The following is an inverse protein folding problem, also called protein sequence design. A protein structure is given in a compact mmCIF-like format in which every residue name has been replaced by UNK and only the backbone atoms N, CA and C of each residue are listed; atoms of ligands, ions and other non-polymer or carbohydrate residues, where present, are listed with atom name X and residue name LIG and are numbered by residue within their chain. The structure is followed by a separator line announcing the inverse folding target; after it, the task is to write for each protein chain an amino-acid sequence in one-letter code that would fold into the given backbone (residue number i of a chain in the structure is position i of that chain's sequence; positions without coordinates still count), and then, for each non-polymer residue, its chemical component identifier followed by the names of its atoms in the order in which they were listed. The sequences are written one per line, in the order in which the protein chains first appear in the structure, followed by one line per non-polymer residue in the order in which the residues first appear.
data_IF_887326669270
#
_entry.id   IF_887326669270
#
_cell.length_a   1.000
_cell.length_b   1.000
_cell.length_c   1.000
_cell.angle_alpha   90.00
_cell.angle_beta   90.00
_cell.angle_gamma   90.00
#
_symmetry.space_group_name_H-M   'P 1'
#
loop_
_entity.id
_entity.type
_entity.pdbx_description
1 polymer ?
#
# COMPACT_ATOMS: atom_id res chain seq x y z
N UNK A 1 6.86 9.54 14.97
CA UNK A 1 6.26 8.19 15.51
C UNK A 1 5.34 7.54 14.99
N UNK A 2 5.95 6.46 14.62
CA UNK A 2 5.09 5.55 13.34
C UNK A 2 4.00 3.91 14.91
N UNK A 3 2.36 4.37 14.32
CA UNK A 3 1.79 2.94 15.00
C UNK A 3 1.13 2.43 14.17
N UNK A 4 0.39 1.33 14.49
CA UNK A 4 -0.30 0.51 13.80
C UNK A 4 -1.73 0.44 13.44
N UNK A 5 -2.62 1.06 14.42
CA UNK A 5 -3.72 2.12 14.40
C UNK A 5 -4.52 3.53 14.19
N UNK A 6 -5.36 3.79 14.33
CA UNK A 6 -5.20 5.43 14.05
C UNK A 6 -5.89 5.78 15.74
N UNK A 7 -6.08 4.39 16.42
CA UNK A 7 -6.65 5.21 17.55
C UNK A 7 -5.19 5.28 18.39
N UNK A 8 -4.39 4.30 18.43
CA UNK A 8 -2.41 4.36 19.08
C UNK A 8 -2.06 5.71 18.78
N UNK A 9 -2.36 6.47 17.39
CA UNK A 9 -1.50 7.04 16.80
C UNK A 9 -2.44 8.60 17.58
N UNK A 10 -3.75 8.44 17.50
CA UNK A 10 -4.64 9.49 18.20
C UNK A 10 -4.19 9.89 19.98
N UNK A 11 -4.19 8.73 20.19
CA UNK A 11 -3.85 9.11 21.70
C UNK A 11 -2.06 9.55 22.59
N UNK A 12 -1.29 8.82 21.18
CA UNK A 12 0.07 9.61 21.37
C UNK A 12 0.38 10.53 21.12
N UNK A 13 -0.82 11.85 19.94
CA UNK A 13 -0.62 12.62 20.03
C UNK A 13 -1.42 13.28 21.18
N UNK A 14 -2.27 13.22 21.40
CA UNK A 14 -3.07 13.35 22.91
C UNK A 14 -2.34 13.45 24.31
N UNK A 15 -1.25 12.42 24.10
CA UNK A 15 -0.61 12.48 25.61
C UNK A 15 0.70 13.49 25.20
N UNK A 16 1.10 13.06 23.75
CA UNK A 16 2.18 14.80 23.38
C UNK A 16 1.88 16.12 23.66
N UNK A 17 0.40 16.87 23.11
CA UNK A 17 -0.14 17.76 23.32
C UNK A 17 -0.20 18.42 24.92
N UNK A 18 -0.01 17.28 25.86
CA UNK A 18 -0.34 17.80 27.18
C UNK A 18 0.72 18.06 28.02
N UNK A 19 2.09 17.31 27.18
CA UNK A 19 3.29 17.57 28.09
C UNK A 19 4.46 18.74 27.05
N UNK A 20 4.04 19.30 25.65
CA UNK A 20 4.56 20.29 25.09
C UNK A 20 4.16 21.25 24.59
N UNK A 21 4.30 22.21 24.40
CA UNK A 21 3.97 23.58 23.81
C UNK A 21 3.29 22.97 22.60
N UNK A 22 1.73 23.81 22.12
CA UNK A 22 1.00 23.37 21.33
C UNK A 22 2.06 23.60 19.90
N UNK A 23 2.56 24.24 19.40
CA UNK A 23 3.62 24.21 18.43
C UNK A 23 4.13 23.22 17.88
N UNK A 24 5.09 22.65 19.04
CA UNK A 24 5.96 21.40 19.41
C UNK A 24 5.18 20.14 19.16
N UNK A 25 3.63 20.03 19.93
CA UNK A 25 3.53 19.51 19.80
C UNK A 25 2.75 19.05 18.10
N UNK A 26 2.26 20.00 17.34
CA UNK A 26 1.63 19.83 16.16
C UNK A 26 2.99 19.44 15.05
N UNK A 27 4.15 20.38 15.28
CA UNK A 27 5.56 19.79 14.61
C UNK A 27 5.92 18.08 14.38
N UNK A 28 5.23 17.49 16.15
CA UNK A 28 5.77 16.06 15.93
C UNK A 28 4.75 15.46 15.20
N UNK A 29 5.59 14.39 13.59
CA UNK A 29 4.74 13.68 13.01
C UNK A 29 4.96 12.46 14.05
N UNK A 30 3.89 11.89 14.30
CA UNK A 30 2.56 10.96 14.51
C UNK A 30 1.85 10.32 13.72
N UNK A 31 1.77 8.86 12.74
CA UNK A 31 1.03 8.97 12.16
C UNK A 31 1.27 7.04 12.25
N UNK A 32 0.02 6.49 11.07
CA UNK A 32 0.22 4.91 10.76
C UNK A 32 1.48 4.61 10.25
N UNK A 33 1.35 3.43 9.44
CA UNK A 33 2.63 3.33 8.60
C UNK A 33 1.46 3.71 7.16
N UNK A 34 0.44 3.55 6.94
CA UNK A 34 -0.42 3.33 5.82
C UNK A 34 -0.74 5.37 5.63
N UNK A 35 -0.73 5.95 6.55
CA UNK A 35 -0.85 7.00 6.88
C UNK A 35 0.19 8.19 6.04
N UNK A 36 1.41 7.54 6.41
CA UNK A 36 3.06 7.73 6.10
C UNK A 36 3.25 7.44 4.52
N UNK A 37 2.47 6.22 4.19
CA UNK A 37 2.90 5.63 3.02
C UNK A 37 1.83 6.25 1.90
N UNK A 38 0.41 6.75 2.07
CA UNK A 38 -0.24 7.39 1.23
C UNK A 38 0.16 8.93 1.05
N UNK A 39 1.00 9.58 2.44
CA UNK A 39 1.75 11.20 2.32
C UNK A 39 2.73 11.00 1.12
N UNK A 40 3.63 9.91 1.38
CA UNK A 40 4.12 9.41 0.72
C UNK A 40 4.40 9.23 -1.23
N UNK A 41 3.34 8.38 -1.60
CA UNK A 41 2.61 8.54 -2.28
C UNK A 41 1.94 9.92 -3.22
N UNK A 42 1.79 10.32 -2.27
CA UNK A 42 0.93 11.63 -2.88
C UNK A 42 2.44 12.77 -3.22
N UNK A 43 3.39 13.27 -2.73
CA UNK A 43 4.46 14.03 -2.79
C UNK A 43 5.09 12.68 -4.17
N UNK A 44 5.15 10.95 -4.24
CA UNK A 44 6.18 10.90 -5.16
C UNK A 44 5.51 10.19 -6.20
N UNK A 45 4.45 10.74 -6.23
CA UNK A 45 3.25 10.04 -7.88
C UNK A 45 3.89 9.47 -8.56
N UNK A 46 4.82 10.53 -9.19
CA UNK A 46 4.96 10.29 -10.86
C UNK A 46 6.09 9.72 -10.53
N UNK A 47 7.11 9.50 -9.65
CA UNK A 47 8.34 7.94 -9.73
C UNK A 47 7.48 6.46 -9.30
N UNK A 48 6.08 6.61 -8.37
CA UNK A 48 5.30 5.35 -8.56
C UNK A 48 4.72 5.27 -9.85
N UNK A 49 4.68 5.66 -10.98
CA UNK A 49 3.65 6.04 -12.20
C UNK A 49 1.97 6.28 -12.19
N UNK A 50 2.11 7.11 -11.03
CA UNK A 50 0.99 7.44 -10.59
C UNK A 50 0.51 8.82 -10.96
N UNK A 51 -0.62 9.25 -11.07
CA UNK A 51 -1.15 11.08 -11.51
C UNK A 51 -2.00 11.85 -9.73
N UNK A 52 -1.67 12.91 -9.56
CA UNK A 52 -1.85 13.41 -8.66
C UNK A 52 -2.75 13.04 -7.99
N UNK A 53 -3.85 13.12 -8.56
CA UNK A 53 -5.07 12.60 -8.06
C UNK A 53 -5.54 11.04 -7.89
N UNK A 54 -4.59 10.09 -7.29
CA UNK A 54 -4.88 8.86 -7.59
C UNK A 54 -5.85 8.17 -5.99
N UNK A 55 -6.77 7.43 -6.74
CA UNK A 55 -7.54 6.61 -5.66
C UNK A 55 -7.33 5.68 -4.27
N UNK A 56 -7.55 5.94 -3.55
CA UNK A 56 -7.54 4.44 -2.78
C UNK A 56 -8.46 3.44 -2.37
N UNK A 57 -8.76 2.64 -3.06
CA UNK A 57 -9.41 1.84 -2.95
C UNK A 57 -9.91 0.82 -1.35
N UNK A 58 -11.10 0.69 -1.22
CA UNK A 58 -11.73 0.36 0.41
C UNK A 58 -11.17 -1.12 0.01
N UNK A 59 -11.64 -2.09 1.03
CA UNK A 59 -12.21 -3.61 0.50
C UNK A 59 -13.11 -4.26 -0.09
N UNK A 60 -14.29 -3.14 -0.24
CA UNK A 60 -15.59 -3.70 -1.34
C UNK A 60 -15.00 -3.32 -2.13
N UNK A 61 -14.55 -2.08 -3.02
CA UNK A 61 -13.96 -1.87 -4.28
C UNK A 61 -12.90 -2.57 -4.49
N UNK A 62 -12.01 -3.47 -3.74
CA UNK A 62 -10.90 -3.99 -4.49
C UNK A 62 -11.91 -5.66 -3.98
N UNK A 63 -12.59 -5.88 -3.67
CA UNK A 63 -13.71 -7.24 -3.80
C UNK A 63 -14.06 -7.38 -5.10
N UNK A 64 -14.75 -6.05 -5.61
CA UNK A 64 -15.15 -6.03 -7.09
C UNK A 64 -14.32 -5.86 -7.95
N UNK A 65 -13.37 -5.73 -8.35
CA UNK A 65 -12.52 -5.38 -9.10
C UNK A 65 -12.18 -6.71 -9.50
N UNK A 66 -11.58 -7.84 -7.92
CA UNK A 66 -11.26 -8.83 -7.95
C UNK A 66 -12.39 -9.79 -8.93
N UNK A 67 -13.20 -9.43 -8.26
CA UNK A 67 -14.38 -10.27 -9.00
C UNK A 67 -14.80 -10.35 -10.57
N UNK A 68 -14.23 -9.26 -10.86
CA UNK A 68 -14.19 -9.20 -12.26
C UNK A 68 -12.96 -9.89 -12.95
N UNK A 69 -12.14 -10.14 -12.27
CA UNK A 69 -10.97 -11.40 -12.97
C UNK A 69 -11.14 -12.47 -12.51
N UNK A 70 -12.31 -13.11 -11.68
CA UNK A 70 -12.53 -14.36 -11.76
C UNK A 70 -13.77 -14.90 -12.60
N UNK A 71 -14.11 -16.43 -12.99
CA UNK A 71 -15.03 -16.48 -14.04
C UNK A 71 -16.60 -16.08 -13.22
N UNK A 72 -17.07 -16.35 -14.08
CA UNK A 72 -18.55 -15.80 -14.03
C UNK A 72 -19.13 -16.90 -12.82
N UNK A 73 -18.74 -18.03 -12.56
CA UNK A 73 -19.28 -19.03 -11.74
C UNK A 73 -18.31 -18.99 -10.34
N UNK A 74 -17.42 -18.50 -10.19
CA UNK A 74 -16.50 -18.19 -9.09
C UNK A 74 -17.69 -18.01 -7.42
N UNK A 75 -16.88 -18.70 -6.54
CA UNK A 75 -17.94 -17.83 -5.31
C UNK A 75 -17.00 -16.66 -4.70
N UNK A 76 -18.03 -16.86 -3.34
CA UNK A 76 -17.39 -15.25 -3.35
C UNK A 76 -15.83 -15.95 -2.13
N UNK A 77 -15.54 -16.80 -1.63
CA UNK A 77 -14.60 -17.92 -1.08
C UNK A 77 -13.13 -17.60 -2.28
N UNK A 78 -13.68 -17.79 -3.88
CA UNK A 78 -12.60 -17.13 -4.47
C UNK A 78 -12.30 -16.26 -4.61
N UNK A 79 -12.90 -15.31 -4.31
CA UNK A 79 -12.48 -13.81 -4.12
C UNK A 79 -11.71 -13.73 -2.79
N UNK A 80 -11.87 -13.81 -2.02
CA UNK A 80 -11.32 -14.23 -0.49
C UNK A 80 -9.94 -14.74 -0.40
N UNK A 81 -10.07 -16.15 -1.51
CA UNK A 81 -9.00 -16.92 -1.62
C UNK A 81 -7.43 -15.68 -2.55
N UNK A 82 -7.93 -15.29 -3.55
CA UNK A 82 -7.76 -14.69 -4.32
C UNK A 82 -7.48 -13.01 -3.54
N UNK A 83 -7.70 -12.44 -3.06
CA UNK A 83 -7.37 -11.08 -2.41
C UNK A 83 -6.03 -11.26 -1.30
N UNK A 84 -6.41 -12.88 -0.55
CA UNK A 84 -5.69 -12.91 0.65
C UNK A 84 -4.22 -13.62 0.21
N UNK A 85 -3.82 -14.28 -1.16
CA UNK A 85 -2.71 -14.36 -1.80
C UNK A 85 -1.92 -12.89 -2.72
N UNK A 86 -2.64 -12.08 -2.95
CA UNK A 86 -2.68 -10.76 -3.32
C UNK A 86 -1.84 -10.04 -2.37
N UNK A 87 -2.29 -10.06 -1.39
CA UNK A 87 -1.93 -8.80 0.19
C UNK A 87 -1.09 -9.65 0.83
N UNK A 88 -1.39 -11.20 0.35
CA UNK A 88 -0.14 -11.94 0.92
C UNK A 88 1.52 -11.57 0.31
N UNK A 89 1.28 -11.90 -0.42
CA UNK A 89 2.58 -11.02 -1.58
C UNK A 89 2.92 -9.65 -1.46
N UNK A 90 1.76 -9.04 -1.73
CA UNK A 90 2.22 -7.13 -1.12
C UNK A 90 3.18 -7.31 0.15
N UNK A 91 2.26 -7.68 0.80
CA UNK A 91 3.22 -7.42 2.68
C UNK A 91 4.60 -8.39 2.55
N UNK A 92 4.54 -9.13 1.54
CA UNK A 92 6.53 -9.75 1.41
C UNK A 92 6.62 -9.19 1.07
N UNK A 93 6.18 -7.58 -0.19
CA UNK A 93 7.67 -6.84 -1.07
C UNK A 93 7.27 -7.03 -2.14
N UNK A 94 6.60 -8.03 -2.48
CA UNK A 94 7.02 -9.03 -4.05
C UNK A 94 5.77 -8.25 -5.10
N UNK A 95 6.14 -8.04 -6.34
CA UNK A 95 5.48 -7.22 -6.80
C UNK A 95 4.82 -8.87 -8.44
N UNK A 96 3.84 -8.89 -9.42
CA UNK A 96 2.98 -9.70 -9.68
C UNK A 96 4.12 -10.66 -10.89
N UNK A 97 5.33 -10.06 -11.20
CA UNK A 97 6.26 -10.84 -11.99
C UNK A 97 7.16 -11.66 -11.06
N UNK A 98 7.60 -10.70 -9.43
CA UNK A 98 8.58 -11.64 -8.86
C UNK A 98 7.32 -13.09 -8.41
N UNK A 99 6.39 -12.73 -7.94
CA UNK A 99 4.96 -13.93 -8.00
C UNK A 99 4.97 -14.65 -8.93
N UNK A 100 5.17 -14.46 -10.53
CA UNK A 100 5.17 -15.57 -11.57
C UNK A 100 6.33 -16.31 -11.59
N UNK A 101 7.32 -15.60 -11.05
CA UNK A 101 8.59 -16.03 -11.29
C UNK A 101 8.97 -17.32 -10.25
N UNK A 102 8.16 -16.88 -9.01
CA UNK A 102 8.29 -17.76 -7.90
C UNK A 102 7.39 -18.84 -8.14
N UNK A 103 6.27 -18.91 -8.63
CA UNK A 103 4.99 -19.88 -9.19
C UNK A 103 6.01 -21.16 -9.19
N UNK A 104 5.58 -22.33 -9.10
CA UNK A 104 5.37 -23.92 -8.94
C UNK A 104 4.49 -24.49 -9.12
N UNK A 105 3.39 -24.10 -8.93
CA UNK A 105 2.19 -24.68 -9.31
C UNK A 105 1.00 -24.74 -10.35
N UNK A 106 0.62 -24.42 -10.97
CA UNK A 106 -0.75 -24.25 -12.14
C UNK A 106 -1.68 -23.20 -11.44
N UNK A 107 -1.86 -23.23 -9.75
CA UNK A 107 -2.51 -22.51 -8.81
C UNK A 107 -1.55 -21.11 -8.76
N UNK A 108 -0.49 -21.21 -8.39
CA UNK A 108 0.45 -19.99 -8.67
C UNK A 108 0.56 -19.33 -9.71
N UNK A 109 0.60 -20.20 -10.85
CA UNK A 109 0.84 -19.21 -11.68
C UNK A 109 -0.55 -18.46 -12.46
N UNK A 110 -1.49 -19.26 -11.53
CA UNK A 110 -3.11 -18.42 -11.95
C UNK A 110 -3.22 -17.33 -11.40
N UNK A 111 -2.61 -17.44 -9.92
CA UNK A 111 -2.65 -16.01 -8.92
C UNK A 111 -1.96 -15.28 -9.53
N UNK A 112 -0.71 -15.24 -9.72
CA UNK A 112 0.24 -14.45 -10.61
C UNK A 112 -0.03 -13.92 -11.37
N UNK A 113 -0.90 -14.20 -12.76
CA UNK A 113 -1.71 -13.92 -13.71
C UNK A 113 -2.68 -12.74 -13.05
N UNK A 114 -4.06 -13.07 -12.29
CA UNK A 114 -4.61 -12.26 -11.75
C UNK A 114 -4.18 -10.77 -11.25
N UNK A 115 -2.77 -11.38 -10.32
CA UNK A 115 -2.62 -10.18 -9.68
C UNK A 115 -2.14 -9.66 -10.82
N UNK A 116 -1.53 -9.60 -11.64
CA UNK A 116 -1.19 -9.44 -12.72
C UNK A 116 -2.24 -8.25 -13.45
N UNK A 117 -3.07 -8.49 -14.06
CA UNK A 117 -4.38 -7.65 -14.43
C UNK A 117 -5.18 -7.07 -12.89
N UNK A 118 -5.05 -7.59 -11.94
CA UNK A 118 -5.33 -6.20 -10.80
C UNK A 118 -4.39 -5.58 -10.56
N UNK A 119 -3.52 -5.08 -11.20
CA UNK A 119 -2.41 -4.33 -10.88
C UNK A 119 -2.25 -3.31 -11.58
N UNK A 120 -3.12 -4.04 -13.08
CA UNK A 120 -3.32 -3.24 -14.47
C UNK A 120 -4.29 -2.49 -14.38
N UNK A 121 -5.05 -2.89 -13.97
CA UNK A 121 -6.39 -2.62 -13.57
C UNK A 121 -6.39 -1.32 -12.51
N UNK A 122 -5.60 -1.82 -11.59
CA UNK A 122 -5.55 -0.05 -10.63
C UNK A 122 -4.74 0.79 -11.12
N UNK A 123 -3.86 0.45 -12.20
CA UNK A 123 -3.07 1.37 -12.95
C UNK A 123 -3.92 2.35 -13.99
N UNK A 124 -4.52 1.58 -14.29
CA UNK A 124 -5.72 2.53 -15.24
C UNK A 124 -6.66 3.21 -14.89
N UNK A 125 -6.90 3.15 -13.79
CA UNK A 125 -8.18 3.74 -12.52
C UNK A 125 -7.28 4.36 -12.19
N UNK A 126 -6.19 4.42 -12.16
CA UNK A 126 -5.19 5.63 -11.34
C UNK A 126 -5.54 5.45 -10.10
N UNK A 127 -5.54 4.49 -9.42
CA UNK A 127 -6.10 3.68 -7.89
C UNK A 127 -4.82 3.10 -7.49
N UNK A 128 -4.51 2.92 -6.34
CA UNK A 128 -4.19 2.13 -5.38
C UNK A 128 -4.76 1.71 -4.18
N UNK A 129 -4.38 0.24 -3.65
CA UNK A 129 -4.95 -0.31 -2.76
C UNK A 129 -4.77 -0.10 -1.53
N UNK A 130 -4.82 -0.78 -0.21
CA UNK A 130 -4.38 -0.17 0.99
C UNK A 130 -3.13 -0.82 1.02
N UNK A 131 -2.63 -2.16 0.70
CA UNK A 131 -0.92 -2.84 1.03
C UNK A 131 -0.69 -2.13 0.05
N UNK A 132 -0.83 -1.18 -1.23
CA UNK A 132 0.39 -0.46 -2.26
C UNK A 132 0.33 0.75 -1.40
N UNK A 133 0.19 1.17 -0.50
CA UNK A 133 0.45 2.27 0.43
C UNK A 133 1.95 1.89 1.60
N UNK A 134 2.19 0.92 1.32
CA UNK A 134 3.54 -0.30 2.45
C UNK A 134 4.54 -0.37 1.25
N UNK A 135 3.96 -1.42 -0.01
CA UNK A 135 4.82 -1.70 -1.12
C UNK A 135 5.33 -0.86 -1.74
N UNK A 136 4.37 0.36 -2.23
CA UNK A 136 5.20 1.10 -3.27
C UNK A 136 6.12 1.89 -2.39
N UNK A 137 5.84 2.31 -1.40
CA UNK A 137 6.57 3.40 -0.93
C UNK A 137 8.35 2.21 -0.90
N UNK A 138 8.20 0.90 -0.20
CA UNK A 138 9.17 -0.10 -0.13
C UNK A 138 10.11 -0.02 -1.37
N UNK A 139 9.10 -0.29 -2.37
CA UNK A 139 9.80 -0.46 -3.74
C UNK A 139 11.03 0.72 -4.36
N UNK A 140 10.46 1.85 -4.01
CA UNK A 140 10.65 2.97 -4.89
C UNK A 140 11.90 3.38 -3.56
N UNK A 141 11.53 3.45 -2.45
CA UNK A 141 12.94 3.14 -1.67
C UNK A 141 14.21 2.74 -1.73
N UNK A 142 13.78 1.40 -2.08
CA UNK A 142 14.65 0.10 -2.83
C UNK A 142 15.11 0.56 -3.93
N UNK A 143 14.55 0.77 -4.47
CA UNK A 143 15.20 1.46 -6.45
C UNK A 143 15.97 2.46 -6.21
N UNK A 144 15.33 3.52 -5.15
CA UNK A 144 16.32 4.64 -5.55
C UNK A 144 17.00 5.17 -4.28
N UNK A 145 18.24 5.07 -4.29
CA UNK A 145 18.88 5.95 -2.97
C UNK A 145 19.21 6.88 -2.82
N UNK A 146 19.25 7.67 -3.50
CA UNK A 146 19.09 9.30 -3.32
C UNK A 146 17.64 9.61 -2.75
N UNK A 147 16.55 9.13 -3.27
CA UNK A 147 14.94 9.48 -2.77
C UNK A 147 15.41 8.79 -1.42
N UNK A 148 15.90 7.63 -0.82
CA UNK A 148 16.11 7.21 0.26
C UNK A 148 16.64 8.13 1.22
N UNK A 149 17.82 8.69 0.67
CA UNK A 149 18.43 9.81 1.65
C UNK A 149 17.50 10.47 2.12
N UNK A 150 16.91 11.39 1.25
CA UNK A 150 16.04 12.53 1.18
C UNK A 150 14.90 12.39 2.38
N UNK A 151 14.41 11.25 2.10
CA UNK A 151 13.31 10.98 2.54
C UNK A 151 13.69 10.41 4.18
N UNK A 152 15.13 9.85 4.48
CA UNK A 152 15.72 9.58 5.73
C UNK A 152 15.53 10.93 6.30
N UNK A 153 16.44 12.00 6.02
CA UNK A 153 16.65 13.69 6.10
C UNK A 153 15.41 14.03 6.34
N UNK A 154 14.32 14.01 5.71
CA UNK A 154 12.69 15.12 6.37
C UNK A 154 12.42 14.04 7.22
N UNK A 155 12.67 12.64 7.45
CA UNK A 155 12.11 12.37 8.31
C UNK A 155 13.14 11.88 9.78
N UNK A 156 13.81 12.61 9.94
CA UNK A 156 14.78 12.92 11.17
C UNK A 156 13.96 13.22 12.08
N UNK A 157 13.91 12.81 13.39
CA UNK A 157 13.79 13.61 14.58
C UNK A 157 14.91 14.26 15.24
#
# INVERSE_FOLDING_TARGET
AITFTNKAAREMRERLAKRLPQAESEALRVSTFHALGLRFLQQEHARAGLRRSFSVLDADDTAALLKDLLPKAARNDDIHVLRGAISQAKNAGLDSAAVATAARSAREHEIAARYDAYQQRLRAYNAVDFDDLIRLPLALLEADAELALVWRERLRY
#
